data_IF_997819082041
#
_entry.id   IF_997819082041
#
_cell.length_a   1.000
_cell.length_b   1.000
_cell.length_c   1.000
_cell.angle_alpha   90.00
_cell.angle_beta   90.00
_cell.angle_gamma   90.00
#
_symmetry.space_group_name_H-M   'P 1'
#
loop_
_entity.id
_entity.type
_entity.pdbx_description
1 polymer ?
#
# COMPACT_ATOMS: atom_id res chain seq x y z
N UNK A 1 25.74 -14.84 32.07
CA UNK A 1 24.69 -14.71 32.12
C UNK A 1 24.23 -15.58 31.38
N UNK A 2 23.49 -16.56 31.21
CA UNK A 2 23.24 -17.71 30.20
C UNK A 2 22.09 -17.11 29.37
N UNK A 3 22.44 -17.30 27.78
CA UNK A 3 20.79 -17.09 26.65
C UNK A 3 20.19 -18.16 27.10
N UNK A 4 18.82 -18.32 27.33
CA UNK A 4 17.84 -19.37 27.39
C UNK A 4 18.30 -20.05 26.20
N UNK A 5 18.54 -21.56 26.31
CA UNK A 5 18.43 -22.17 25.27
C UNK A 5 17.07 -22.12 24.76
N UNK A 6 17.32 -22.60 23.31
CA UNK A 6 16.11 -22.81 22.20
C UNK A 6 14.87 -24.01 23.15
N UNK A 7 13.88 -23.35 23.38
CA UNK A 7 13.02 -24.42 23.82
C UNK A 7 13.48 -26.02 23.21
N UNK A 8 14.24 -26.91 24.15
CA UNK A 8 15.04 -28.09 23.91
C UNK A 8 15.71 -28.41 22.49
N UNK A 9 16.59 -29.20 22.46
CA UNK A 9 17.54 -29.64 21.56
C UNK A 9 16.43 -29.99 20.19
N UNK A 10 15.49 -30.32 20.62
CA UNK A 10 14.76 -31.05 19.21
C UNK A 10 13.47 -30.45 19.11
N UNK A 11 13.14 -29.24 19.87
CA UNK A 11 11.50 -28.31 19.52
C UNK A 11 11.59 -27.93 17.51
N UNK A 12 12.41 -27.46 17.68
CA UNK A 12 12.30 -27.09 16.04
C UNK A 12 12.72 -28.14 15.45
N UNK A 13 13.38 -29.03 15.22
CA UNK A 13 13.55 -29.98 14.75
C UNK A 13 11.77 -30.84 14.33
N UNK A 14 11.25 -30.78 15.59
CA UNK A 14 9.86 -31.51 15.92
C UNK A 14 9.16 -30.83 15.28
N UNK A 15 9.13 -29.22 15.48
CA UNK A 15 8.19 -28.37 14.44
C UNK A 15 8.28 -28.22 13.07
N UNK A 16 9.58 -28.37 12.51
CA UNK A 16 9.83 -28.34 10.77
C UNK A 16 9.41 -29.72 10.97
N UNK A 17 9.17 -31.01 11.17
CA UNK A 17 8.37 -32.06 10.70
C UNK A 17 6.94 -31.98 10.94
N UNK A 18 6.83 -31.19 11.75
CA UNK A 18 4.75 -31.08 12.18
C UNK A 18 4.42 -30.42 11.04
N UNK A 19 5.22 -29.61 10.81
CA UNK A 19 4.78 -28.31 9.66
C UNK A 19 4.57 -28.73 8.16
N UNK A 20 5.30 -29.94 8.04
CA UNK A 20 5.74 -30.62 6.92
C UNK A 20 4.61 -31.92 7.15
N UNK A 21 4.41 -32.07 7.97
CA UNK A 21 3.53 -33.70 7.73
C UNK A 21 1.99 -32.78 7.64
N UNK A 22 1.71 -31.72 8.75
CA UNK A 22 0.25 -30.90 8.26
C UNK A 22 0.42 -30.19 7.35
N UNK A 23 1.25 -30.25 6.60
CA UNK A 23 0.93 -29.28 5.13
C UNK A 23 -0.22 -30.04 4.21
N UNK A 24 -0.69 -28.91 3.31
CA UNK A 24 -1.71 -28.93 2.13
C UNK A 24 -1.31 -29.20 0.93
N UNK A 25 0.52 -28.84 1.27
CA UNK A 25 0.75 -28.12 -0.41
C UNK A 25 2.13 -28.82 -0.02
N UNK A 26 2.96 -29.17 -1.10
CA UNK A 26 4.44 -29.56 -1.30
C UNK A 26 5.21 -28.40 -0.41
N UNK A 27 5.99 -28.73 0.72
CA UNK A 27 7.13 -28.19 1.63
C UNK A 27 8.19 -27.88 0.85
N UNK A 28 8.71 -26.56 0.52
CA UNK A 28 10.15 -27.32 0.14
C UNK A 28 11.08 -26.52 0.83
N UNK A 29 10.59 -25.37 1.62
CA UNK A 29 11.82 -25.88 2.92
C UNK A 29 11.36 -24.69 4.07
N UNK A 30 11.70 -24.79 4.97
CA UNK A 30 11.11 -24.07 6.40
C UNK A 30 12.44 -23.32 7.10
N UNK A 31 12.47 -21.68 7.27
CA UNK A 31 13.20 -21.37 8.09
C UNK A 31 12.74 -20.50 9.08
N UNK A 32 13.81 -20.45 9.83
CA UNK A 32 13.75 -19.84 11.09
C UNK A 32 14.04 -18.54 11.11
N UNK A 33 13.04 -17.33 11.36
CA UNK A 33 13.27 -16.13 11.78
C UNK A 33 13.60 -15.31 12.88
N UNK A 34 13.53 -14.09 13.30
CA UNK A 34 12.97 -13.41 14.43
C UNK A 34 14.38 -13.46 15.44
N UNK A 35 13.98 -13.32 16.21
CA UNK A 35 15.01 -13.07 17.50
C UNK A 35 15.52 -14.56 17.91
N UNK A 36 15.28 -15.93 17.37
CA UNK A 36 15.66 -16.96 17.75
C UNK A 36 16.73 -17.29 16.67
N UNK A 37 16.48 -16.84 15.39
CA UNK A 37 17.41 -16.68 14.50
C UNK A 37 18.78 -15.93 14.15
N UNK A 38 18.31 -14.84 15.21
CA UNK A 38 19.75 -14.15 15.08
C UNK A 38 20.49 -14.49 17.20
N UNK A 39 20.14 -15.35 17.76
CA UNK A 39 20.62 -15.69 19.00
C UNK A 39 20.30 -14.74 19.96
N UNK A 40 19.22 -14.10 19.65
CA UNK A 40 18.92 -12.97 21.01
C UNK A 40 17.68 -13.37 21.43
N UNK A 41 17.12 -14.46 21.83
CA UNK A 41 15.46 -14.95 21.86
C UNK A 41 15.63 -14.48 23.53
N UNK A 42 14.31 -14.26 24.12
CA UNK A 42 14.26 -13.87 25.78
C UNK A 42 13.18 -15.34 26.23
N UNK A 43 12.96 -14.84 27.22
CA UNK A 43 12.08 -16.05 27.74
C UNK A 43 10.53 -15.55 27.44
N UNK A 44 10.16 -14.42 26.49
CA UNK A 44 9.12 -13.84 25.65
C UNK A 44 8.76 -13.79 24.43
N UNK A 45 10.27 -14.06 23.68
CA UNK A 45 10.20 -14.30 22.54
C UNK A 45 9.44 -15.28 21.83
N UNK A 46 8.84 -15.40 21.07
CA UNK A 46 8.13 -16.29 19.91
C UNK A 46 8.81 -16.49 19.15
N UNK A 47 8.27 -17.41 18.40
CA UNK A 47 9.56 -18.56 17.63
C UNK A 47 8.42 -18.47 15.84
N UNK A 48 9.91 -17.40 14.59
CA UNK A 48 8.73 -16.95 13.85
C UNK A 48 9.34 -18.21 12.66
N UNK A 49 8.49 -18.56 11.87
CA UNK A 49 9.31 -19.70 10.81
C UNK A 49 8.16 -19.28 9.59
N UNK A 50 9.19 -19.21 8.57
CA UNK A 50 8.69 -18.69 7.07
C UNK A 50 8.69 -20.57 6.56
N UNK A 51 7.45 -20.98 5.96
CA UNK A 51 7.13 -22.46 5.47
C UNK A 51 7.19 -21.99 3.85
N UNK A 52 7.89 -22.38 3.38
CA UNK A 52 8.16 -22.30 1.24
C UNK A 52 7.27 -23.34 1.27
N UNK A 53 6.32 -23.30 0.41
CA UNK A 53 5.52 -24.20 -0.36
C UNK A 53 5.55 -23.92 -2.06
N UNK A 54 5.73 -25.37 -2.38
CA UNK A 54 5.78 -25.32 -4.14
C UNK A 54 4.34 -24.82 -4.68
N UNK A 55 4.27 -24.77 -6.04
CA UNK A 55 3.11 -24.57 -6.94
C UNK A 55 2.45 -23.12 -7.12
N UNK A 56 1.10 -23.00 -7.11
CA UNK A 56 0.58 -21.52 -7.65
C UNK A 56 0.98 -20.66 -6.48
N UNK A 57 0.52 -19.42 -6.61
CA UNK A 57 0.48 -18.14 -5.65
C UNK A 57 -0.31 -18.80 -4.58
N UNK A 58 0.34 -18.23 -2.84
CA UNK A 58 -0.46 -18.85 -1.86
C UNK A 58 0.64 -18.40 -0.81
N UNK A 59 -0.67 -17.99 0.41
CA UNK A 59 0.10 -16.84 1.43
C UNK A 59 -1.02 -17.28 2.44
N UNK A 60 -0.32 -17.83 3.44
CA UNK A 60 -1.07 -18.15 5.09
C UNK A 60 -0.71 -17.44 6.05
N UNK A 61 -1.11 -17.42 7.02
CA UNK A 61 -0.30 -17.14 8.58
C UNK A 61 -1.09 -17.89 9.13
N UNK A 62 -0.50 -18.58 10.46
CA UNK A 62 -1.02 -19.43 11.29
C UNK A 62 -0.23 -19.21 12.69
N UNK A 63 -0.92 -19.24 13.76
CA UNK A 63 -0.43 -18.99 14.96
C UNK A 63 -0.74 -20.48 15.93
N UNK A 64 0.17 -20.72 16.94
CA UNK A 64 0.23 -21.81 17.91
C UNK A 64 0.90 -21.09 18.57
N UNK A 65 0.29 -22.46 20.05
CA UNK A 65 0.77 -21.87 21.46
C UNK A 65 1.26 -23.61 21.34
N UNK A 66 2.29 -23.63 21.41
CA UNK A 66 3.14 -24.72 22.31
C UNK A 66 3.84 -24.85 23.50
N UNK A 67 3.48 -26.01 24.39
CA UNK A 67 3.16 -26.38 25.68
C UNK A 67 4.82 -27.20 25.27
N UNK A 68 5.57 -26.70 26.14
CA UNK A 68 7.15 -27.50 26.46
C UNK A 68 7.40 -27.14 27.40
N UNK A 69 7.68 -28.99 28.58
CA UNK A 69 8.47 -28.12 29.55
C UNK A 69 7.89 -27.51 30.71
N UNK A 70 6.70 -27.46 30.51
CA UNK A 70 5.77 -26.57 31.04
C UNK A 70 5.62 -24.91 30.88
N UNK A 71 6.01 -25.06 29.99
CA UNK A 71 6.27 -23.16 29.01
C UNK A 71 5.34 -23.40 28.08
N UNK A 72 4.82 -22.02 28.11
CA UNK A 72 3.60 -22.01 26.65
C UNK A 72 4.53 -20.97 26.02
N UNK A 73 4.89 -21.43 24.66
CA UNK A 73 5.54 -20.67 23.12
C UNK A 73 4.77 -20.14 22.21
N UNK A 74 4.71 -19.27 21.86
CA UNK A 74 3.96 -18.85 20.63
C UNK A 74 4.68 -18.98 19.51
N UNK A 75 4.14 -19.56 18.25
CA UNK A 75 4.86 -20.10 17.58
C UNK A 75 3.97 -19.69 16.36
N UNK A 76 4.61 -18.71 15.28
CA UNK A 76 4.23 -17.88 14.41
C UNK A 76 4.53 -17.99 13.05
N UNK A 77 3.64 -18.76 12.13
CA UNK A 77 3.83 -19.83 11.13
C UNK A 77 3.64 -18.73 9.57
N UNK A 78 4.63 -18.14 8.81
CA UNK A 78 4.43 -17.58 7.80
C UNK A 78 4.57 -18.57 6.62
N UNK A 79 3.43 -19.17 5.82
CA UNK A 79 3.25 -20.39 4.87
C UNK A 79 3.14 -19.70 3.27
N UNK A 80 4.01 -19.65 2.52
CA UNK A 80 4.52 -18.57 1.06
C UNK A 80 4.59 -19.51 0.35
N UNK A 81 4.32 -19.50 -1.17
CA UNK A 81 5.06 -19.59 -2.14
C UNK A 81 6.28 -18.96 -2.40
N UNK A 82 6.87 -19.98 -2.86
CA UNK A 82 8.82 -19.33 -3.31
C UNK A 82 8.72 -18.06 -3.95
N UNK A 83 8.06 -17.90 -4.85
CA UNK A 83 7.60 -16.68 -5.73
C UNK A 83 6.91 -15.44 -4.90
N UNK A 84 6.06 -15.34 -3.87
CA UNK A 84 5.73 -13.95 -3.40
C UNK A 84 6.36 -14.03 -2.38
N UNK A 85 7.30 -15.09 -1.79
CA UNK A 85 8.30 -14.96 -0.64
C UNK A 85 9.75 -14.04 -1.06
N UNK A 86 9.85 -14.42 -2.47
CA UNK A 86 11.29 -13.71 -2.78
C UNK A 86 10.82 -12.16 -2.88
N UNK A 87 9.29 -12.19 -3.93
CA UNK A 87 8.90 -10.73 -3.72
C UNK A 87 8.59 -9.90 -3.02
N UNK A 88 8.24 -10.29 -1.78
CA UNK A 88 8.17 -9.85 -0.48
C UNK A 88 9.66 -9.40 -0.19
N UNK A 89 10.79 -10.35 -0.45
CA UNK A 89 11.80 -9.67 0.17
C UNK A 89 12.65 -8.44 -0.87
N UNK A 90 12.04 -8.45 -1.46
CA UNK A 90 11.84 -7.19 -2.58
C UNK A 90 11.69 -5.64 -2.25
N UNK A 91 10.82 -6.05 -0.76
CA UNK A 91 10.10 -4.73 -0.59
C UNK A 91 10.50 -4.27 0.55
N UNK A 92 9.88 -3.12 0.89
CA UNK A 92 11.28 -2.46 1.83
C UNK A 92 10.24 -2.87 3.27
N UNK A 93 10.71 -2.79 4.26
CA UNK A 93 10.54 -3.28 5.67
C UNK A 93 9.50 -2.47 6.21
N UNK A 94 8.44 -2.31 6.59
CA UNK A 94 7.46 -1.30 7.24
C UNK A 94 7.98 -1.14 8.58
N UNK A 95 8.68 -2.16 9.78
CA UNK A 95 9.07 -1.69 10.60
C UNK A 95 10.41 -0.88 10.73
N UNK A 96 10.88 -0.72 9.59
CA UNK A 96 12.41 -0.55 9.12
C UNK A 96 13.01 1.25 9.31
N UNK A 97 11.42 2.10 9.41
CA UNK A 97 11.37 3.70 8.65
C UNK A 97 12.27 3.53 7.94
N UNK A 98 12.13 3.04 6.86
CA UNK A 98 12.33 3.26 5.42
C UNK A 98 13.96 2.59 5.59
N UNK A 99 14.71 2.05 6.65
CA UNK A 99 16.32 1.80 6.50
C UNK A 99 15.80 0.52 5.84
N UNK A 100 17.10 0.11 4.86
CA UNK A 100 17.35 -1.46 4.54
C UNK A 100 17.86 -2.04 5.77
N UNK A 101 17.00 -3.39 5.36
CA UNK A 101 16.83 -4.79 6.41
C UNK A 101 17.94 -5.72 6.27
N UNK A 102 18.64 -6.24 6.62
CA UNK A 102 19.57 -7.52 6.65
C UNK A 102 19.10 -8.17 8.14
N UNK A 103 18.55 -9.01 7.95
CA UNK A 103 18.24 -10.04 8.88
C UNK A 103 18.33 -11.35 9.17
N UNK A 104 18.80 -11.78 10.07
CA UNK A 104 19.73 -13.63 10.02
C UNK A 104 18.52 -14.35 9.81
N UNK A 105 18.72 -15.77 9.19
CA UNK A 105 18.07 -16.32 8.66
C UNK A 105 18.00 -17.81 9.04
N UNK A 106 17.92 -18.97 9.40
CA UNK A 106 18.60 -20.12 9.61
C UNK A 106 17.46 -21.16 9.09
N UNK A 107 18.18 -21.72 8.03
CA UNK A 107 17.47 -22.99 7.61
C UNK A 107 17.55 -24.11 8.74
N UNK A 108 16.30 -24.49 8.48
CA UNK A 108 15.46 -25.56 9.50
C UNK A 108 15.34 -26.78 8.91
N UNK A 109 14.96 -26.72 7.44
CA UNK A 109 15.08 -28.01 6.37
C UNK A 109 14.31 -27.06 5.01
N UNK A 110 15.14 -28.32 4.44
CA UNK A 110 14.78 -27.64 3.13
C UNK A 110 15.03 -29.10 2.26
N UNK A 111 14.03 -29.19 0.83
CA UNK A 111 13.89 -29.99 0.07
C UNK A 111 15.49 -29.98 -0.69
N UNK A 112 15.69 -30.96 -1.10
CA UNK A 112 17.44 -31.02 -1.77
C UNK A 112 17.49 -30.46 -2.84
N UNK A 113 16.40 -30.46 -3.73
CA UNK A 113 16.31 -30.02 -4.79
C UNK A 113 16.32 -28.04 -4.39
N UNK A 114 15.73 -27.90 -3.52
CA UNK A 114 15.55 -26.39 -3.47
C UNK A 114 16.38 -25.52 -2.22
N UNK A 115 17.16 -26.49 -1.71
CA UNK A 115 18.17 -26.07 -0.73
C UNK A 115 19.60 -25.08 -1.19
N UNK A 116 19.68 -25.10 -2.68
CA UNK A 116 20.84 -24.44 -2.82
C UNK A 116 20.29 -23.01 -3.25
N UNK A 117 18.69 -22.47 -3.31
CA UNK A 117 18.54 -21.72 -3.54
C UNK A 117 17.78 -20.67 -2.35
N UNK A 118 17.82 -21.40 -1.33
CA UNK A 118 16.80 -20.86 -0.37
C UNK A 118 17.82 -20.93 1.45
N UNK A 119 18.73 -21.25 1.33
CA UNK A 119 20.03 -21.83 1.95
C UNK A 119 20.13 -20.66 2.28
N UNK A 120 19.92 -19.44 3.15
CA UNK A 120 20.28 -17.65 2.70
C UNK A 120 19.89 -17.56 4.17
N UNK A 121 21.85 -17.40 4.52
CA UNK A 121 21.80 -17.37 6.14
C UNK A 121 21.52 -16.05 6.46
N UNK A 122 21.03 -14.50 5.43
CA UNK A 122 21.04 -13.36 5.31
C UNK A 122 19.82 -13.14 4.83
N UNK A 123 18.77 -12.60 5.15
CA UNK A 123 17.28 -12.00 4.04
C UNK A 123 17.55 -10.89 4.40
N UNK A 124 17.41 -10.31 3.43
CA UNK A 124 17.79 -8.39 2.65
C UNK A 124 16.21 -7.94 2.14
N UNK A 125 16.25 -6.84 2.89
CA UNK A 125 14.71 -6.44 2.08
C UNK A 125 15.42 -4.99 1.90
N UNK A 126 15.32 -4.15 0.27
CA UNK A 126 15.60 -2.99 0.65
C UNK A 126 15.44 -1.56 1.38
N UNK A 127 15.80 -0.70 1.58
CA UNK A 127 15.12 0.58 1.73
C UNK A 127 14.11 1.16 0.96
N UNK A 128 13.64 1.78 1.66
CA UNK A 128 12.15 2.64 1.15
C UNK A 128 12.96 3.95 0.12
N UNK A 129 12.24 4.14 -0.72
CA UNK A 129 12.70 5.73 -1.20
C UNK A 129 12.15 6.66 -1.21
N UNK A 130 12.26 7.41 -1.33
CA UNK A 130 12.42 8.82 -0.81
C UNK A 130 10.95 9.06 -0.59
N UNK A 131 10.18 9.58 0.34
CA UNK A 131 8.75 9.89 0.47
C UNK A 131 8.13 11.13 0.48
N UNK A 132 9.11 12.30 -0.12
CA UNK A 132 9.27 13.83 -0.08
C UNK A 132 7.68 14.41 0.21
N UNK A 133 7.18 13.86 -1.44
CA UNK A 133 5.55 14.20 -1.29
C UNK A 133 4.90 13.98 -0.07
N UNK A 134 4.67 12.35 0.47
CA UNK A 134 3.99 12.43 1.66
C UNK A 134 4.55 12.86 2.86
N UNK A 135 5.56 13.43 3.01
CA UNK A 135 6.36 14.20 3.90
C UNK A 135 5.43 15.64 4.05
N UNK A 136 5.35 16.50 2.77
CA UNK A 136 4.57 17.56 2.56
C UNK A 136 3.56 17.43 3.19
N UNK A 137 2.26 16.53 2.25
CA UNK A 137 1.15 16.42 2.68
C UNK A 137 1.00 15.94 4.01
N UNK A 138 1.54 15.37 4.74
CA UNK A 138 1.46 14.77 5.95
C UNK A 138 1.50 16.63 7.21
N UNK A 139 2.06 16.74 6.49
CA UNK A 139 2.61 18.20 6.95
C UNK A 139 1.61 19.40 7.22
N UNK A 140 0.91 19.20 5.53
CA UNK A 140 -0.55 20.07 5.63
C UNK A 140 -1.43 19.55 6.17
N UNK A 141 -1.61 17.92 6.53
CA UNK A 141 -2.74 17.22 7.33
C UNK A 141 -2.50 18.06 9.01
N UNK A 142 -1.16 18.10 9.33
CA UNK A 142 -0.93 18.01 10.72
C UNK A 142 -1.22 19.94 10.79
N UNK A 143 -0.98 21.10 9.88
CA UNK A 143 -1.24 22.34 9.47
C UNK A 143 -2.89 22.20 9.17
N UNK A 144 -3.87 21.47 8.99
CA UNK A 144 -5.03 21.83 9.05
C UNK A 144 -6.33 21.16 10.23
N UNK A 145 -5.42 20.16 10.69
CA UNK A 145 -5.95 19.81 12.00
C UNK A 145 -5.68 20.89 13.57
N UNK A 146 -4.50 21.59 13.18
CA UNK A 146 -4.03 22.77 13.65
C UNK A 146 -4.91 24.19 13.75
N UNK A 147 -5.40 24.43 12.44
CA UNK A 147 -6.39 25.13 12.28
C UNK A 147 -7.31 25.22 13.12
N UNK A 148 -8.39 23.86 13.21
CA UNK A 148 -9.95 23.73 13.91
C UNK A 148 -9.39 23.23 15.28
N UNK A 149 -8.25 23.38 16.02
CA UNK A 149 -7.69 23.03 17.12
C UNK A 149 -7.79 21.20 17.25
N UNK A 150 -7.97 20.42 16.35
CA UNK A 150 -7.66 19.09 16.41
C UNK A 150 -6.13 18.30 16.97
N UNK A 151 -6.32 18.51 18.28
CA UNK A 151 -5.04 17.51 19.21
C UNK A 151 -5.18 16.22 18.94
N UNK A 152 -5.83 15.73 18.13
CA UNK A 152 -5.67 13.93 17.76
C UNK A 152 -4.93 14.08 16.86
N UNK A 153 -6.16 14.80 15.48
CA UNK A 153 -5.47 15.18 14.32
C UNK A 153 -3.91 15.43 14.29
N UNK A 154 -3.15 16.71 14.71
CA UNK A 154 -1.66 16.79 14.81
C UNK A 154 -1.28 15.83 15.63
N UNK A 155 -1.66 15.26 16.29
CA UNK A 155 -0.69 14.01 17.40
C UNK A 155 -0.27 12.94 16.15
N UNK A 156 -1.67 12.62 15.46
CA UNK A 156 -1.20 11.23 14.33
C UNK A 156 -0.55 11.68 13.42
N UNK A 157 -0.73 12.98 12.70
CA UNK A 157 -0.03 13.24 11.29
C UNK A 157 1.61 13.49 11.59
N UNK A 158 1.72 14.54 12.91
CA UNK A 158 3.09 14.54 13.08
C UNK A 158 3.52 13.28 13.52
N UNK A 159 3.34 11.77 14.51
CA UNK A 159 4.36 10.50 14.36
C UNK A 159 4.06 10.44 12.89
N UNK A 160 3.27 10.47 11.96
CA UNK A 160 3.55 10.03 10.79
C UNK A 160 4.50 10.50 10.01
N UNK A 161 4.49 11.71 10.33
CA UNK A 161 6.09 12.71 9.34
C UNK A 161 7.14 11.92 9.92
N UNK A 162 6.96 12.02 11.36
CA UNK A 162 8.12 11.47 11.76
C UNK A 162 8.63 10.29 11.18
N UNK A 163 7.94 9.13 10.81
CA UNK A 163 8.33 8.03 10.07
C UNK A 163 8.90 7.94 9.05
N UNK A 164 8.61 8.99 8.47
CA UNK A 164 9.15 9.51 6.81
C UNK A 164 10.47 10.12 6.93
N UNK A 165 11.06 10.69 8.15
CA UNK A 165 12.46 11.53 7.79
C UNK A 165 13.45 10.73 7.45
N UNK A 166 13.28 9.31 7.91
CA UNK A 166 14.72 8.54 7.44
C UNK A 166 14.36 8.03 6.35
N UNK A 167 13.55 8.04 5.04
CA UNK A 167 13.47 7.54 4.05
C UNK A 167 14.12 8.83 3.35
N UNK A 168 13.48 10.20 3.65
CA UNK A 168 13.25 11.35 2.64
C UNK A 168 14.81 11.68 3.43
N UNK A 169 15.43 11.36 4.01
CA UNK A 169 16.66 11.72 4.22
C UNK A 169 17.69 11.02 4.08
N UNK A 170 17.27 9.90 3.35
CA UNK A 170 18.29 8.46 2.93
C UNK A 170 18.98 8.88 1.79
N UNK A 171 18.94 9.99 0.75
CA UNK A 171 19.79 10.42 -0.13
C UNK A 171 20.74 11.04 0.64
N UNK A 172 20.89 11.71 1.52
CA UNK A 172 22.10 12.96 2.18
C UNK A 172 23.05 12.04 3.34
N UNK A 173 22.50 10.55 3.28
CA UNK A 173 23.10 9.46 4.37
C UNK A 173 23.58 8.80 4.06
N UNK A 174 24.73 7.74 5.05
CA UNK A 174 25.45 6.11 4.18
C UNK A 174 24.09 5.88 4.80
N UNK A 175 24.29 4.52 3.54
CA UNK A 175 22.82 3.09 3.99
C UNK A 175 23.47 2.22 5.05
N UNK A 176 22.71 2.23 6.14
CA UNK A 176 22.60 1.44 7.41
C UNK A 176 22.04 0.43 6.98
N UNK A 177 22.23 -1.22 7.57
CA UNK A 177 21.61 -2.16 7.29
C UNK A 177 21.05 -2.79 8.31
N UNK A 178 20.03 -2.83 8.85
CA UNK A 178 19.36 -2.65 10.29
C UNK A 178 18.67 -3.90 10.26
N UNK A 179 18.95 -4.64 11.50
CA UNK A 179 18.67 -6.13 11.53
C UNK A 179 17.28 -6.49 12.85
N UNK A 180 17.03 -5.77 13.27
CA UNK A 180 15.81 -5.38 14.76
C UNK A 180 14.73 -4.21 14.22
N UNK A 181 13.69 -3.97 14.46
CA UNK A 181 12.65 -2.72 14.55
C UNK A 181 13.74 -1.88 15.85
N UNK A 182 14.20 -2.18 17.18
CA UNK A 182 15.14 -1.17 18.19
C UNK A 182 16.14 -0.63 17.48
N UNK A 183 16.81 -1.43 16.78
CA UNK A 183 17.92 -1.18 15.44
C UNK A 183 17.25 -0.02 14.76
N UNK A 184 16.75 -0.06 13.72
CA UNK A 184 16.02 0.39 12.76
C UNK A 184 16.06 1.61 13.42
N UNK A 185 15.08 2.08 14.84
CA UNK A 185 15.19 2.58 15.61
C UNK A 185 15.77 3.41 16.02
N UNK A 186 17.12 2.92 16.66
CA UNK A 186 17.96 3.73 16.77
C UNK A 186 18.91 4.08 15.28
N UNK A 187 18.81 3.53 14.98
CA UNK A 187 19.75 4.09 13.48
C UNK A 187 19.01 5.60 12.35
N UNK A 188 17.68 5.16 12.43
CA UNK A 188 16.76 6.32 12.59
C UNK A 188 16.54 7.71 13.20
N UNK A 189 16.88 7.51 14.47
CA UNK A 189 17.38 8.64 15.31
C UNK A 189 18.93 9.37 15.18
N UNK A 190 19.53 8.72 14.68
CA UNK A 190 20.87 9.27 15.10
C UNK A 190 21.70 9.23 13.40
N UNK A 191 21.06 9.92 12.42
CA UNK A 191 21.49 10.01 11.24
C UNK A 191 22.34 11.05 10.93
N UNK A 192 23.50 10.66 10.43
CA UNK A 192 24.50 11.81 10.07
C UNK A 192 24.72 12.80 9.69
N UNK A 193 23.62 12.61 8.88
CA UNK A 193 23.35 14.13 7.92
C UNK A 193 21.51 14.24 8.31
N UNK A 194 21.31 15.13 9.25
CA UNK A 194 20.21 15.57 10.05
C UNK A 194 19.67 16.99 10.02
N UNK A 195 18.81 17.80 10.39
CA UNK A 195 18.67 18.48 10.61
C UNK A 195 19.36 19.25 12.48
N UNK A 196 19.07 20.75 12.82
CA UNK A 196 19.46 20.47 13.72
C UNK A 196 18.50 20.24 14.81
N UNK A 197 18.52 19.65 16.56
CA UNK A 197 17.69 18.71 16.96
C UNK A 197 16.96 17.79 16.85
N UNK A 198 17.49 17.12 15.27
CA UNK A 198 16.64 16.23 14.80
C UNK A 198 16.36 14.98 16.24
N UNK A 199 16.68 14.48 16.64
CA UNK A 199 16.67 13.58 17.46
C UNK A 199 15.51 13.86 18.76
N UNK A 200 15.53 14.85 19.18
CA UNK A 200 14.52 15.08 20.15
C UNK A 200 13.60 15.85 19.33
N UNK A 201 13.26 16.26 18.04
CA UNK A 201 12.19 16.49 17.12
C UNK A 201 11.30 15.15 17.09
N UNK A 202 11.93 14.35 16.40
CA UNK A 202 11.06 12.79 16.27
C UNK A 202 10.86 12.27 17.51
N UNK A 203 11.45 12.54 18.46
CA UNK A 203 11.50 11.51 19.69
C UNK A 203 9.48 12.15 20.46
N UNK A 204 9.81 13.58 20.11
CA UNK A 204 8.71 14.12 20.43
C UNK A 204 7.38 14.14 19.43
N UNK A 205 7.51 14.05 18.62
CA UNK A 205 6.68 13.51 17.34
C UNK A 205 6.09 12.51 17.45
N UNK A 206 6.82 11.66 17.43
CA UNK A 206 6.88 10.04 17.46
C UNK A 206 5.74 10.00 18.71
N UNK A 207 5.50 10.75 20.05
CA UNK A 207 5.03 10.29 20.80
C UNK A 207 5.91 9.89 22.09
N UNK A 208 7.28 9.73 22.21
CA UNK A 208 7.66 9.31 23.02
C UNK A 208 8.56 9.97 23.94
N UNK A 209 8.04 11.80 23.93
CA UNK A 209 8.00 12.51 24.60
C UNK A 209 7.24 12.85 25.23
N UNK A 210 6.41 13.54 26.25
CA UNK A 210 5.40 14.22 26.60
C UNK A 210 5.37 15.57 25.85
N UNK A 211 4.49 16.06 25.27
CA UNK A 211 4.41 17.47 24.82
C UNK A 211 3.13 18.15 24.02
N UNK A 212 2.93 19.50 24.46
CA UNK A 212 1.78 19.70 23.27
C UNK A 212 1.47 20.10 22.81
N UNK A 213 0.55 20.01 21.84
CA UNK A 213 0.61 20.51 20.33
C UNK A 213 0.99 21.51 19.63
N UNK A 214 1.32 22.86 20.39
CA UNK A 214 2.16 23.53 19.67
C UNK A 214 3.44 23.56 19.55
N UNK A 215 4.18 22.98 20.37
CA UNK A 215 5.74 21.97 20.50
C UNK A 215 6.03 20.55 19.50
N UNK A 216 4.80 20.08 19.61
CA UNK A 216 4.67 18.82 18.19
C UNK A 216 4.63 19.63 17.12
N UNK A 217 3.49 20.55 16.73
CA UNK A 217 4.08 21.42 15.20
C UNK A 217 5.29 22.24 15.24
N UNK A 218 5.77 22.61 16.38
CA UNK A 218 7.03 23.13 15.88
C UNK A 218 7.99 22.84 15.47
N UNK A 219 8.07 21.20 15.84
CA UNK A 219 8.89 20.16 16.14
C UNK A 219 9.07 19.86 14.17
N UNK A 220 7.46 19.27 14.08
CA UNK A 220 7.23 18.95 13.13
C UNK A 220 7.69 19.82 11.72
N UNK A 221 7.53 20.74 11.70
CA UNK A 221 8.01 22.10 10.72
C UNK A 221 9.43 22.08 11.10
N UNK A 222 10.27 22.17 12.00
CA UNK A 222 11.43 22.03 11.85
C UNK A 222 12.04 20.61 11.25
N UNK A 223 11.82 20.21 11.48
CA UNK A 223 11.80 18.69 10.92
C UNK A 223 11.82 18.72 9.13
N UNK A 224 11.10 18.84 9.01
CA UNK A 224 10.49 19.38 7.35
C UNK A 224 11.47 20.31 6.48
N UNK A 225 11.49 21.59 7.69
CA UNK A 225 12.04 22.77 6.72
C UNK A 225 13.61 22.57 6.84
N UNK A 226 14.01 21.77 8.11
CA UNK A 226 15.58 21.62 7.97
C UNK A 226 16.15 20.45 6.86
N UNK A 227 15.20 19.59 6.78
CA UNK A 227 15.85 18.34 5.42
C UNK A 227 15.33 18.73 4.10
N UNK A 228 14.71 19.69 4.12
CA UNK A 228 14.57 20.61 2.63
C UNK A 228 16.02 20.81 1.96
N UNK A 229 16.66 21.57 2.69
CA UNK A 229 18.35 21.73 2.12
C UNK A 229 18.90 20.67 2.14
N UNK A 230 19.06 19.88 2.98
CA UNK A 230 19.64 18.66 2.92
C UNK A 230 19.62 17.66 1.65
N UNK A 231 18.84 17.90 1.36
CA UNK A 231 17.92 16.76 0.71
C UNK A 231 18.05 17.79 -1.14
N UNK A 232 18.13 18.41 -1.10
CA UNK A 232 18.18 19.52 -2.48
C UNK A 232 18.70 19.00 -3.35
N UNK A 233 20.38 19.01 -3.05
CA UNK A 233 21.61 18.44 -3.99
C UNK A 233 20.93 17.05 -4.58
N UNK A 234 20.50 16.45 -4.22
CA UNK A 234 19.55 14.92 -4.71
C UNK A 234 18.30 15.36 -5.25
N UNK A 235 18.10 16.41 -5.90
CA UNK A 235 16.53 16.77 -6.24
C UNK A 235 16.80 15.61 -7.58
N UNK A 236 17.56 14.97 -8.64
CA UNK A 236 17.58 13.87 -9.19
C UNK A 236 16.54 12.63 -8.88
N UNK A 237 17.17 12.19 -7.48
CA UNK A 237 16.55 10.92 -6.96
C UNK A 237 15.47 11.39 -6.65
N UNK A 238 15.31 12.81 -6.03
CA UNK A 238 13.61 13.02 -5.62
C UNK A 238 12.62 12.92 -6.53
N UNK A 239 13.33 13.04 -7.99
CA UNK A 239 12.50 13.44 -9.46
C UNK A 239 11.62 11.69 -9.63
N UNK A 240 12.92 11.11 -9.28
CA UNK A 240 12.25 9.59 -9.88
C UNK A 240 11.09 9.21 -9.13
N UNK A 241 11.35 9.48 -7.65
CA UNK A 241 10.51 8.98 -6.77
C UNK A 241 8.84 9.92 -6.39
N UNK A 242 9.47 11.48 -6.41
CA UNK A 242 8.26 12.35 -5.96
C UNK A 242 7.69 12.99 -7.05
N UNK A 243 7.86 13.20 -8.52
CA UNK A 243 8.35 13.57 -9.34
C UNK A 243 8.42 14.59 -9.69
N UNK A 244 8.83 15.46 -11.01
CA UNK A 244 9.71 16.06 -11.17
C UNK A 244 9.60 17.53 -10.76
N UNK A 245 8.24 18.00 -11.16
CA UNK A 245 7.91 19.19 -10.49
C UNK A 245 8.19 19.12 -8.95
N UNK A 246 7.65 18.04 -8.30
CA UNK A 246 8.11 18.62 -6.85
C UNK A 246 9.79 18.77 -6.19
N UNK A 247 10.54 17.85 -7.59
CA UNK A 247 11.63 18.11 -7.57
C UNK A 247 12.42 19.41 -8.03
N UNK A 248 11.72 19.99 -8.80
CA UNK A 248 11.84 21.35 -9.57
C UNK A 248 11.30 22.39 -8.41
N UNK A 249 10.54 22.17 -7.71
CA UNK A 249 10.20 22.73 -6.24
C UNK A 249 11.15 22.99 -5.19
N UNK A 250 11.47 22.04 -4.54
CA UNK A 250 12.43 22.09 -3.63
C UNK A 250 13.48 22.71 -4.38
N UNK A 251 14.26 22.31 -5.88
CA UNK A 251 15.32 23.36 -6.29
C UNK A 251 14.88 24.97 -6.07
N UNK A 252 13.70 25.10 -7.33
CA UNK A 252 13.69 26.11 -6.97
C UNK A 252 12.90 27.38 -5.50
N UNK A 253 13.14 26.58 -4.40
CA UNK A 253 12.97 27.36 -3.26
C UNK A 253 10.93 27.51 -3.01
N UNK A 254 10.49 26.99 -3.68
CA UNK A 254 8.89 26.71 -3.73
C UNK A 254 8.30 25.97 -2.57
N UNK A 255 9.13 25.11 -2.27
CA UNK A 255 8.94 23.76 -1.47
C UNK A 255 9.24 24.43 0.20
N UNK A 256 10.29 25.80 0.14
CA UNK A 256 10.43 26.28 1.33
C UNK A 256 9.45 27.35 1.57
N UNK A 257 9.10 27.99 0.73
CA UNK A 257 7.75 29.13 0.81
C UNK A 257 6.56 28.46 0.97
N UNK A 258 6.27 27.03 0.25
CA UNK A 258 5.13 26.78 0.83
C UNK A 258 4.59 25.80 2.28
N UNK A 259 5.92 25.29 3.07
CA UNK A 259 6.36 24.85 4.06
C UNK A 259 5.95 26.12 5.49
N UNK A 260 6.92 27.60 4.47
CA UNK A 260 6.51 28.23 5.64
C UNK A 260 5.53 29.31 5.67
N UNK A 261 4.59 29.09 4.58
CA UNK A 261 3.38 29.46 4.34
C UNK A 261 2.31 28.54 5.58
N UNK A 262 2.91 27.02 5.72
CA UNK A 262 1.90 26.68 6.71
C UNK A 262 2.21 26.71 8.14
N UNK A 263 3.53 27.01 8.39
CA UNK A 263 4.22 27.44 9.87
C UNK A 263 3.34 28.84 10.05
N UNK A 264 2.83 29.79 9.47
CA UNK A 264 2.44 30.90 9.84
C UNK A 264 0.79 30.82 10.70
N UNK A 265 1.37 31.55 11.50
CA UNK A 265 0.00 31.92 12.51
C UNK A 265 -1.49 31.48 11.74
N UNK A 266 -2.63 31.16 12.40
CA UNK A 266 -4.02 30.76 11.22
C UNK A 266 -4.65 31.75 12.18
N UNK A 267 -5.31 32.27 12.44
CA UNK A 267 -6.77 32.86 12.53
C UNK A 267 -7.81 31.73 13.07
N UNK A 268 -7.95 31.34 14.22
CA UNK A 268 -8.98 30.24 14.65
C UNK A 268 -10.32 30.17 13.55
N UNK A 269 -10.41 28.82 12.48
CA UNK A 269 -11.59 29.01 11.97
C UNK A 269 -12.80 28.69 12.97
N UNK A 270 -13.96 29.26 12.58
CA UNK A 270 -15.16 28.57 13.29
C UNK A 270 -15.25 27.76 13.36
N UNK A 271 -15.59 26.61 14.63
CA UNK A 271 -15.02 25.80 14.86
C UNK A 271 -17.04 25.09 14.25
N UNK A 272 -16.68 24.12 13.15
CA UNK A 272 -17.86 23.68 12.40
C UNK A 272 -17.87 22.41 13.15
N UNK A 273 -18.96 21.93 14.30
CA UNK A 273 -19.07 20.46 14.40
C UNK A 273 -18.67 19.69 13.62
N UNK A 274 -17.83 19.00 12.86
CA UNK A 274 -17.11 18.39 11.98
C UNK A 274 -17.32 17.24 12.35
N UNK A 275 -17.59 16.70 14.19
CA UNK A 275 -17.35 15.53 14.40
C UNK A 275 -18.26 14.80 15.25
N UNK A 276 -19.24 14.93 14.22
CA UNK A 276 -20.44 13.98 14.43
C UNK A 276 -20.11 13.40 12.89
N UNK A 277 -19.56 12.37 13.03
CA UNK A 277 -19.50 11.46 11.89
C UNK A 277 -21.44 10.88 11.69
N UNK A 278 -22.59 10.80 10.86
CA UNK A 278 -23.43 10.51 10.75
C UNK A 278 -23.60 8.86 10.37
N UNK A 279 -22.55 8.28 10.44
CA UNK A 279 -22.02 6.91 10.40
C UNK A 279 -21.96 6.20 11.76
N UNK A 280 -23.30 5.29 11.77
CA UNK A 280 -23.38 4.67 13.16
C UNK A 280 -22.65 3.74 13.12
N UNK A 281 -21.73 3.69 14.42
CA UNK A 281 -20.97 2.61 14.70
C UNK A 281 -20.91 1.55 15.04
N UNK A 282 -20.53 0.55 13.62
CA UNK A 282 -20.79 -0.58 13.52
C UNK A 282 -21.02 -1.70 14.85
N UNK A 283 -22.04 -2.17 15.11
CA UNK A 283 -21.93 -3.17 16.72
C UNK A 283 -21.21 -4.27 15.86
N UNK A 284 -20.31 -5.31 16.55
CA UNK A 284 -19.51 -6.25 16.04
C UNK A 284 -20.30 -7.13 15.04
N UNK A 285 -19.81 -7.42 13.79
CA UNK A 285 -20.37 -8.66 12.83
C UNK A 285 -21.56 -7.61 11.83
N UNK A 286 -21.59 -6.59 12.33
CA UNK A 286 -22.86 -5.66 11.34
C UNK A 286 -21.79 -4.87 10.40
N UNK A 287 -21.83 -5.38 9.12
CA UNK A 287 -20.91 -4.36 8.17
C UNK A 287 -23.06 -2.92 7.64
N UNK A 288 -22.26 -1.86 8.70
CA UNK A 288 -22.67 -0.63 8.13
C UNK A 288 -22.68 0.26 7.28
N UNK A 289 -23.87 -0.07 6.06
CA UNK A 289 -23.75 0.61 5.09
C UNK A 289 -24.40 2.15 5.48
N UNK A 290 -23.50 3.05 4.82
CA UNK A 290 -24.27 4.30 5.30
C UNK A 290 -25.12 4.91 4.15
N UNK A 291 -26.50 5.41 4.48
CA UNK A 291 -27.20 5.43 3.44
C UNK A 291 -26.89 7.21 2.76
N UNK A 292 -26.19 7.34 1.80
CA UNK A 292 -26.80 8.73 1.37
C UNK A 292 -28.04 9.04 1.27
N UNK A 293 -28.59 10.54 2.09
CA UNK A 293 -30.10 11.03 2.08
C UNK A 293 -30.73 10.99 0.58
N UNK A 294 -31.57 10.50 0.69
CA UNK A 294 -32.78 10.72 -0.44
C UNK A 294 -33.23 12.08 -0.73
N UNK A 295 -32.65 12.59 -1.94
CA UNK A 295 -33.59 13.78 -1.72
C UNK A 295 -34.21 13.51 -3.13
N UNK A 296 -35.84 14.35 -2.94
CA UNK A 296 -37.08 13.69 -3.33
C UNK A 296 -37.54 13.19 -4.59
N UNK A 297 -38.34 11.98 -4.13
CA UNK A 297 -38.95 11.48 -5.35
C UNK A 297 -40.25 12.57 -5.65
N UNK A 298 -40.52 12.49 -7.08
CA UNK A 298 -41.62 12.96 -7.49
C UNK A 298 -41.93 12.95 -9.15
N UNK A 299 -42.58 11.91 -9.21
CA UNK A 299 -43.94 10.40 -8.94
C UNK A 299 -44.41 10.04 -10.78
N UNK A 300 -45.14 8.76 -10.10
CA UNK A 300 -45.60 7.91 -11.01
C UNK A 300 -47.02 8.06 -11.30
N UNK A 301 -48.05 7.11 -12.44
CA UNK A 301 -47.21 6.59 -13.52
C UNK A 301 -48.22 7.29 -14.86
N UNK A 302 -47.59 7.32 -15.98
CA UNK A 302 -48.61 7.09 -17.40
C UNK A 302 -48.51 5.83 -18.29
N UNK A 303 -49.54 5.29 -18.99
CA UNK A 303 -49.41 4.31 -19.26
C UNK A 303 -49.10 3.97 -20.89
N UNK A 304 -48.56 3.11 -22.03
CA UNK A 304 -47.79 2.95 -22.88
C UNK A 304 -48.99 2.63 -24.22
N UNK A 305 -48.88 4.15 -25.16
CA UNK A 305 -49.11 4.31 -26.54
C UNK A 305 -48.98 5.23 -27.47
N UNK A 306 -47.82 5.24 -28.02
CA UNK A 306 -47.61 6.47 -28.74
C UNK A 306 -45.97 5.95 -29.64
N UNK A 307 -45.71 6.06 -30.29
CA UNK A 307 -44.57 5.99 -31.60
C UNK A 307 -43.21 5.99 -30.76
N UNK A 308 -42.39 5.30 -30.88
CA UNK A 308 -40.88 4.95 -30.77
C UNK A 308 -40.04 6.41 -31.27
N UNK A 309 -39.75 7.45 -30.67
CA UNK A 309 -39.35 8.55 -30.67
C UNK A 309 -37.81 8.79 -29.53
N UNK A 310 -36.85 8.70 -29.99
CA UNK A 310 -35.21 8.76 -29.11
C UNK A 310 -35.82 9.35 -27.55
N UNK A 311 -36.09 8.51 -26.48
CA UNK A 311 -36.13 9.01 -25.11
C UNK A 311 -34.63 9.81 -25.19
N UNK A 312 -35.06 11.36 -24.46
CA UNK A 312 -34.03 11.54 -23.80
C UNK A 312 -32.59 10.79 -22.74
N UNK A 313 -31.51 10.67 -22.55
CA UNK A 313 -31.04 9.49 -21.88
C UNK A 313 -31.19 10.36 -20.48
N UNK A 314 -31.43 8.80 -20.00
CA UNK A 314 -31.79 8.85 -18.49
C UNK A 314 -30.42 9.39 -17.72
N UNK A 315 -30.34 10.02 -16.79
CA UNK A 315 -29.42 10.94 -16.61
C UNK A 315 -28.37 10.24 -15.56
N UNK A 316 -27.21 10.12 -16.45
CA UNK A 316 -25.73 9.58 -15.49
C UNK A 316 -25.87 9.41 -13.94
N UNK A 317 -25.73 8.76 -13.60
CA UNK A 317 -25.34 8.76 -11.96
C UNK A 317 -23.63 8.78 -11.91
N UNK A 318 -22.74 8.63 -13.09
CA UNK A 318 -21.31 9.51 -13.26
C UNK A 318 -21.91 11.21 -13.20
N UNK A 319 -20.20 11.25 -12.24
CA UNK A 319 -20.66 12.76 -11.66
C UNK A 319 -20.12 13.53 -13.08
N UNK A 320 -20.86 14.52 -13.00
CA UNK A 320 -21.44 15.50 -14.60
C UNK A 320 -20.10 16.23 -15.01
N UNK A 321 -19.19 16.26 -14.04
CA UNK A 321 -17.71 17.20 -14.48
C UNK A 321 -16.83 15.78 -15.14
N UNK A 322 -17.06 14.45 -14.61
CA UNK A 322 -16.41 13.57 -15.28
C UNK A 322 -17.21 13.00 -16.68
N UNK A 323 -18.61 13.33 -16.40
CA UNK A 323 -19.31 12.84 -18.05
C UNK A 323 -18.69 13.77 -18.70
N UNK A 324 -19.20 15.13 -18.87
CA UNK A 324 -18.79 15.63 -19.34
C UNK A 324 -17.22 15.88 -20.21
N UNK A 325 -16.45 15.37 -19.59
CA UNK A 325 -14.71 14.62 -19.78
C UNK A 325 -14.92 13.54 -20.99
N UNK A 326 -15.95 12.71 -20.94
CA UNK A 326 -15.84 11.26 -21.56
C UNK A 326 -16.46 11.76 -23.13
N UNK A 327 -15.33 11.51 -24.25
CA UNK A 327 -16.03 10.96 -25.82
C UNK A 327 -16.51 10.05 -25.85
N UNK A 328 -17.47 9.84 -26.09
CA UNK A 328 -18.58 8.36 -26.13
C UNK A 328 -18.30 7.97 -27.44
N UNK A 329 -18.47 7.35 -27.84
CA UNK A 329 -18.63 5.94 -29.43
C UNK A 329 -20.10 6.53 -29.25
N UNK A 330 -20.58 5.77 -30.88
CA UNK A 330 -22.27 6.05 -30.98
C UNK A 330 -22.92 5.23 -30.72
N UNK A 331 -22.31 4.19 -29.60
CA UNK A 331 -22.67 3.18 -29.35
C UNK A 331 -23.43 3.89 -27.68
N UNK A 332 -23.13 5.06 -27.16
CA UNK A 332 -22.86 5.49 -25.93
C UNK A 332 -21.50 5.11 -24.60
N UNK A 333 -20.59 4.64 -25.79
CA UNK A 333 -19.47 3.54 -24.94
C UNK A 333 -18.00 4.27 -25.04
N UNK A 334 -17.03 4.19 -23.82
CA UNK A 334 -15.88 4.22 -23.69
C UNK A 334 -14.53 3.06 -23.28
N UNK A 335 -13.98 3.26 -24.21
CA UNK A 335 -13.00 1.89 -24.28
C UNK A 335 -11.98 1.84 -22.57
N UNK A 336 -12.01 0.99 -22.17
CA UNK A 336 -11.42 0.86 -21.02
C UNK A 336 -10.22 -0.16 -21.39
N UNK A 337 -8.78 0.33 -21.35
CA UNK A 337 -7.49 -0.46 -21.24
C UNK A 337 -7.40 -0.80 -19.52
N UNK A 338 -6.71 -1.90 -19.32
CA UNK A 338 -6.79 -2.34 -17.99
C UNK A 338 -5.95 -3.04 -17.82
N UNK A 339 -4.62 -2.76 -17.09
CA UNK A 339 -3.39 -2.86 -16.78
C UNK A 339 -3.37 -3.05 -15.04
N UNK A 340 -2.19 -4.38 -14.60
CA UNK A 340 -1.97 -4.51 -13.68
C UNK A 340 -1.48 -3.03 -12.98
N UNK A 341 -1.58 -3.41 -11.62
CA UNK A 341 -1.36 -2.19 -10.90
C UNK A 341 0.25 -2.51 -10.53
N UNK A 342 0.57 -3.09 -10.46
CA UNK A 342 2.20 -4.04 -9.98
C UNK A 342 3.24 -3.21 -10.92
N UNK A 343 2.70 -4.00 -12.37
CA UNK A 343 3.57 -4.49 -13.30
C UNK A 343 3.12 -3.48 -14.36
N UNK A 344 2.42 -2.67 -14.39
CA UNK A 344 2.16 -2.10 -15.62
C UNK A 344 1.79 -2.70 -16.81
N UNK A 345 1.59 -4.17 -16.56
CA UNK A 345 1.05 -5.10 -17.81
C UNK A 345 -0.22 -5.00 -18.14
N UNK A 346 -0.66 -4.42 -19.55
CA UNK A 346 -1.72 -4.46 -19.98
C UNK A 346 -2.75 -5.84 -20.41
N UNK A 347 -3.73 -6.11 -19.44
CA UNK A 347 -4.81 -7.07 -18.59
C UNK A 347 -5.65 -7.44 -19.68
N UNK A 348 -6.53 -6.52 -19.98
CA UNK A 348 -7.49 -6.48 -21.18
C UNK A 348 -7.78 -5.16 -22.01
N UNK A 349 -9.15 -5.52 -22.95
CA UNK A 349 -9.77 -4.15 -23.01
C UNK A 349 -11.19 -4.60 -22.73
N UNK A 350 -12.07 -3.53 -22.33
CA UNK A 350 -13.41 -3.93 -21.94
C UNK A 350 -13.87 -2.13 -22.31
N UNK A 351 -15.22 -2.29 -22.77
CA UNK A 351 -16.10 -1.37 -22.76
C UNK A 351 -16.83 -0.50 -21.59
N UNK A 352 -17.25 0.33 -21.07
CA UNK A 352 -17.85 1.47 -20.41
C UNK A 352 -18.71 2.45 -20.49
N UNK A 353 -20.27 2.08 -20.24
CA UNK A 353 -20.89 3.64 -20.34
C UNK A 353 -20.48 4.51 -19.22
N UNK A 354 -21.50 5.26 -18.84
CA UNK A 354 -21.35 6.31 -17.43
C UNK A 354 -21.68 5.30 -16.52
N UNK A 355 -22.89 4.31 -16.40
CA UNK A 355 -23.52 3.80 -15.70
C UNK A 355 -22.07 2.68 -14.63
N UNK A 356 -21.27 2.11 -15.71
CA UNK A 356 -20.25 1.15 -15.73
C UNK A 356 -18.82 1.64 -15.32
N UNK A 357 -18.60 3.00 -15.53
CA UNK A 357 -17.94 3.74 -15.11
C UNK A 357 -18.12 4.42 -13.83
N UNK A 358 -19.65 4.85 -12.89
CA UNK A 358 -19.73 5.15 -12.10
C UNK A 358 -19.44 3.63 -11.04
N UNK A 359 -20.00 3.05 -11.13
CA UNK A 359 -20.28 1.68 -10.22
C UNK A 359 -18.71 1.67 -10.20
N UNK A 360 -17.64 1.44 -11.36
CA UNK A 360 -16.40 1.34 -11.19
C UNK A 360 -15.46 2.30 -10.35
N UNK A 361 -15.99 3.47 -10.34
CA UNK A 361 -15.04 4.32 -8.97
C UNK A 361 -15.80 4.53 -7.88
N UNK A 362 -17.46 4.23 -7.87
CA UNK A 362 -17.65 4.21 -6.42
C UNK A 362 -17.72 2.79 -5.29
N UNK A 363 -17.71 2.11 -6.25
CA UNK A 363 -17.63 0.52 -5.90
C UNK A 363 -16.02 -0.04 -5.33
N UNK A 364 -14.84 0.50 -6.02
CA UNK A 364 -13.79 0.27 -6.37
C UNK A 364 -13.29 -1.72 -7.00
N UNK A 365 -14.73 -1.68 -8.17
CA UNK A 365 -14.75 -3.08 -8.22
C UNK A 365 -14.86 -2.78 -9.75
N UNK A 366 -13.97 -3.50 -10.92
CA UNK A 366 -14.04 -3.05 -12.28
C UNK A 366 -15.73 -3.63 -12.89
N UNK A 367 -16.20 -3.12 -13.11
CA UNK A 367 -17.65 -3.16 -13.98
C UNK A 367 -17.83 -2.99 -15.21
N UNK A 368 -17.93 -3.27 -16.23
CA UNK A 368 -18.14 -3.32 -17.66
C UNK A 368 -19.48 -3.45 -18.23
N UNK A 369 -19.82 -2.85 -19.75
CA UNK A 369 -20.75 -3.01 -20.59
C UNK A 369 -20.18 -4.40 -21.55
N UNK A 370 -21.47 -5.38 -21.66
CA UNK A 370 -20.89 -6.00 -22.59
C UNK A 370 -21.74 -5.99 -24.09
N UNK A 371 -21.05 -5.94 -24.85
CA UNK A 371 -21.90 -5.70 -26.05
C UNK A 371 -22.97 -6.54 -26.54
N UNK A 372 -22.07 -7.58 -26.29
CA UNK A 372 -23.12 -8.79 -27.19
C UNK A 372 -24.21 -9.10 -26.28
N UNK A 373 -24.19 -9.20 -24.95
CA UNK A 373 -25.15 -9.54 -24.19
C UNK A 373 -25.75 -8.30 -23.32
N UNK A 374 -25.51 -7.12 -23.94
CA UNK A 374 -26.08 -6.04 -23.75
C UNK A 374 -26.67 -5.42 -21.99
N UNK A 375 -25.54 -6.07 -21.26
CA UNK A 375 -26.10 -6.20 -19.73
C UNK A 375 -24.60 -5.82 -19.22
N UNK A 376 -24.68 -5.26 -18.00
CA UNK A 376 -23.29 -4.85 -17.09
C UNK A 376 -22.83 -6.11 -16.25
N UNK A 377 -21.43 -6.47 -16.06
CA UNK A 377 -20.81 -7.70 -15.29
C UNK A 377 -19.69 -6.59 -14.46
N UNK A 378 -19.67 -7.62 -13.30
CA UNK A 378 -17.78 -7.39 -12.79
C UNK A 378 -17.47 -8.25 -12.70
N UNK A 379 -16.15 -7.61 -12.89
CA UNK A 379 -15.10 -9.08 -13.38
C UNK A 379 -15.19 -9.60 -12.48
N UNK A 380 -15.08 -10.93 -12.63
CA UNK A 380 -14.87 -12.15 -11.61
C UNK A 380 -15.90 -12.34 -10.84
N UNK A 381 -17.15 -11.83 -10.87
CA UNK A 381 -18.33 -12.19 -10.14
C UNK A 381 -18.39 -13.63 -10.41
N UNK A 382 -18.54 -14.57 -11.13
CA UNK A 382 -19.01 -15.77 -11.66
C UNK A 382 -17.17 -16.39 -11.15
N UNK A 383 -16.70 -15.83 -11.83
CA UNK A 383 -15.43 -16.50 -11.58
C UNK A 383 -14.20 -16.73 -11.01
N UNK A 384 -14.59 -15.77 -9.97
CA UNK A 384 -13.79 -15.99 -8.52
C UNK A 384 -12.31 -14.41 -8.84
N UNK A 385 -12.23 -14.71 -10.28
CA UNK A 385 -11.11 -13.96 -11.00
C UNK A 385 -10.95 -11.91 -11.07
N UNK A 386 -11.04 -11.45 -9.35
CA UNK A 386 -11.91 -10.58 -9.41
C UNK A 386 -10.26 -9.44 -10.01
N UNK A 387 -11.30 -8.34 -10.47
CA UNK A 387 -10.73 -7.10 -10.61
C UNK A 387 -10.30 -5.69 -9.21
N UNK A 388 -9.69 -5.49 -8.42
CA UNK A 388 -9.90 -4.55 -7.66
C UNK A 388 -9.20 -3.11 -8.23
N UNK A 389 -10.05 -1.65 -8.48
CA UNK A 389 -9.55 -0.38 -8.97
C UNK A 389 -8.82 -0.07 -7.66
N UNK A 390 -7.63 0.59 -8.41
CA UNK A 390 -5.81 0.95 -7.75
C UNK A 390 -6.46 2.87 -8.15
N UNK A 391 -6.46 2.96 -9.48
CA UNK A 391 -7.02 4.01 -10.24
C UNK A 391 -7.78 3.45 -11.60
N UNK A 392 -7.94 5.00 -11.75
CA UNK A 392 -8.50 5.53 -13.08
C UNK A 392 -8.49 6.36 -13.89
N UNK A 393 -7.61 6.46 -15.36
CA UNK A 393 -6.93 7.64 -15.70
C UNK A 393 -7.84 8.07 -17.22
N UNK A 394 -8.29 9.35 -17.55
CA UNK A 394 -8.94 9.02 -18.90
C UNK A 394 -7.43 9.93 -19.66
N UNK A 395 -7.71 9.42 -21.14
CA UNK A 395 -6.88 9.82 -22.11
C UNK A 395 -6.76 11.32 -22.60
N UNK A 396 -6.19 11.60 -23.27
CA UNK A 396 -6.21 13.57 -23.62
C UNK A 396 -7.34 13.76 -24.52
N UNK A 397 -7.82 13.13 -25.44
CA UNK A 397 -9.60 12.98 -25.72
C UNK A 397 -10.28 12.41 -25.92
N UNK A 398 -10.44 12.09 -24.29
CA UNK A 398 -11.59 11.32 -23.37
C UNK A 398 -12.23 10.08 -24.02
N UNK A 399 -11.62 9.28 -25.34
CA UNK A 399 -12.42 8.48 -25.34
C UNK A 399 -12.21 6.70 -24.93
N UNK A 400 -11.20 7.12 -24.46
CA UNK A 400 -10.46 5.96 -23.49
C UNK A 400 -9.79 6.06 -22.00
N UNK A 401 -9.96 5.17 -21.33
CA UNK A 401 -9.85 4.91 -19.73
C UNK A 401 -8.60 4.32 -19.43
N UNK A 402 -7.52 4.62 -18.97
CA UNK A 402 -6.90 3.30 -18.36
C UNK A 402 -7.23 3.14 -16.80
N UNK A 403 -7.52 1.95 -17.10
CA UNK A 403 -8.16 1.08 -15.51
C UNK A 403 -6.75 0.46 -14.60
N UNK A 404 -6.62 0.82 -13.72
CA UNK A 404 -5.28 0.18 -12.86
C UNK A 404 -5.88 -0.52 -12.29
N UNK A 405 -5.81 -1.63 -12.47
CA UNK A 405 -6.19 -3.12 -10.83
C UNK A 405 -5.35 -3.44 -10.42
N UNK A 406 -5.59 -4.31 -9.04
CA UNK A 406 -5.18 -5.05 -8.42
C UNK A 406 -5.84 -6.40 -9.42
N UNK A 407 -5.32 -7.23 -9.68
CA UNK A 407 -5.94 -8.23 -10.81
C UNK A 407 -5.60 -9.85 -9.37
N UNK A 408 -6.92 -10.84 -9.41
CA UNK A 408 -7.18 -11.77 -8.37
C UNK A 408 -7.48 -12.96 -9.84
N UNK A 409 -6.12 -13.72 -9.97
CA UNK A 409 -6.62 -14.94 -10.54
C UNK A 409 -6.45 -14.54 -12.49
N UNK A 410 -6.99 -15.26 -13.47
CA UNK A 410 -6.84 -14.75 -14.47
C UNK A 410 -7.89 -13.60 -14.83
N UNK A 411 -7.32 -12.90 -15.60
CA UNK A 411 -7.66 -11.73 -16.33
C UNK A 411 -8.90 -12.11 -17.83
N UNK A 412 -8.28 -12.91 -18.35
CA UNK A 412 -8.68 -13.34 -19.71
C UNK A 412 -9.65 -14.63 -19.42
N UNK A 413 -11.25 -15.02 -19.68
CA UNK A 413 -11.74 -16.23 -19.82
C UNK A 413 -11.08 -17.42 -19.89
N UNK A 414 -9.71 -17.23 -20.97
CA UNK A 414 -9.49 -18.62 -21.01
C UNK A 414 -8.39 -19.13 -20.05
N UNK A 415 -8.32 -18.29 -18.79
CA UNK A 415 -7.67 -18.34 -17.91
C UNK A 415 -6.29 -18.19 -18.02
N UNK A 416 -5.79 -17.16 -19.16
CA UNK A 416 -4.71 -16.53 -19.32
C UNK A 416 -4.40 -14.87 -18.55
N UNK A 417 -3.22 -14.72 -18.18
CA UNK A 417 -3.28 -13.75 -17.49
C UNK A 417 -3.59 -12.25 -18.07
N UNK A 418 -3.36 -12.23 -19.54
CA UNK A 418 -3.95 -11.08 -20.09
C UNK A 418 -4.39 -12.11 -21.30
N UNK A 419 -5.24 -11.26 -21.83
CA UNK A 419 -5.72 -11.18 -22.84
C UNK A 419 -5.04 -10.89 -24.09
N UNK A 420 -4.03 -10.47 -24.24
CA UNK A 420 -2.59 -9.89 -25.37
C UNK A 420 -1.96 -11.12 -25.75
N UNK A 421 -2.21 -12.15 -25.14
CA UNK A 421 -0.82 -13.55 -25.24
C UNK A 421 -0.68 -14.22 -26.76
N UNK A 422 -1.07 -13.82 -27.91
CA UNK A 422 -0.94 -13.75 -29.57
C UNK A 422 -0.27 -12.65 -29.56
N UNK A 423 0.87 -12.87 -30.01
CA UNK A 423 1.34 -12.16 -30.49
C UNK A 423 1.73 -11.68 -32.35
N UNK A 424 1.15 -10.85 -33.06
CA UNK A 424 1.38 -10.73 -34.49
C UNK A 424 2.48 -10.38 -35.20
N UNK A 425 2.69 -11.08 -36.22
CA UNK A 425 4.16 -10.32 -36.96
C UNK A 425 4.07 -8.89 -37.25
N UNK A 426 5.13 -8.11 -37.21
CA UNK A 426 5.21 -6.66 -37.67
C UNK A 426 6.47 -6.75 -38.91
N UNK A 427 6.71 -6.42 -39.80
CA UNK A 427 7.41 -6.33 -40.61
C UNK A 427 8.08 -4.63 -40.73
N UNK A 428 8.95 -4.99 -40.07
CA UNK A 428 9.82 -3.66 -39.75
C UNK A 428 10.69 -3.35 -40.82
N UNK A 429 10.55 -2.32 -42.02
CA UNK A 429 11.50 -1.69 -42.82
C UNK A 429 12.41 -1.24 -42.09
N UNK A 430 13.44 -1.77 -42.31
CA UNK A 430 14.72 -1.22 -41.89
C UNK A 430 15.07 0.82 -41.73
N UNK A 431 15.21 0.97 -40.65
CA UNK A 431 14.98 2.30 -40.31
C UNK A 431 16.67 2.55 -40.39
N UNK A 432 17.05 3.24 -41.96
CA UNK A 432 18.55 3.81 -42.18
C UNK A 432 18.77 4.36 -40.89
#
# INVERSE_FOLDING_TARGET
MGHPPLPDSGFLEDWAARLRQAAERPVVGILLRGSHARRAATAHSDVDLDVLVGGAPYAARRAYLAETAGRVTHVSVAARDVRSWVHRLGEPADWAFGLPVSTPARLLWADPHWRPRIDLPVLCQPAEPPRLEEMIATLGKAAAARAVNDRLGVRLAVADLARLCPSVLRPANPSVRVHSRRAAFAAALDLPVAPPGYRADMLLCLGLRPGATSALWAAAVRLVAGTLPLIRPYAEEIADTSGADLAAALVDGRLDRYVAQLARPVAPAPQHDRERSPVPAPRAGQLVTVPVPDAPATGVPSDPSGPVTSEPARPSRLDPAIAARLRRSADGLVAAVVRAHDSGEVLMVAWMDDEALHRTLTTGRATYWSRSRREYWVKGATSGHHQYVRSVALDCDGDALLVSVEQVGAACHTGHRTCFFTELPVTTQAQP
#
